data_IF_832959177210
#
_entry.id   IF_832959177210
#
_cell.length_a   1.000
_cell.length_b   1.000
_cell.length_c   1.000
_cell.angle_alpha   90.00
_cell.angle_beta   90.00
_cell.angle_gamma   90.00
#
_symmetry.space_group_name_H-M   'P 1'
#
loop_
_entity.id
_entity.type
_entity.pdbx_description
1 polymer ?
#
# COMPACT_ATOMS: atom_id res chain seq x y z
N UNK A 1 -6.86 -6.37 18.16
CA UNK A 1 -7.91 -7.83 17.26
C UNK A 1 -7.47 -7.61 15.97
N UNK A 2 -6.66 -6.51 15.16
CA UNK A 2 -6.30 -6.18 13.44
C UNK A 2 -5.12 -7.40 13.57
N UNK A 3 -4.38 -7.29 14.32
CA UNK A 3 -2.96 -8.15 14.35
C UNK A 3 -3.17 -9.86 14.28
N UNK A 4 -3.99 -10.20 15.04
CA UNK A 4 -4.71 -11.80 14.88
C UNK A 4 -5.21 -11.97 13.33
N UNK A 5 -6.30 -10.95 12.85
CA UNK A 5 -6.66 -11.37 11.30
C UNK A 5 -5.03 -11.13 10.59
N UNK A 6 -4.53 -10.35 10.98
CA UNK A 6 -3.06 -10.18 9.89
C UNK A 6 -2.15 -11.45 9.83
N UNK A 7 -2.13 -12.35 11.35
CA UNK A 7 -1.59 -13.58 11.22
C UNK A 7 -1.89 -14.40 11.01
N UNK A 8 -3.35 -14.33 11.00
CA UNK A 8 -3.99 -15.32 10.31
C UNK A 8 -4.27 -15.61 9.33
N UNK A 9 -4.06 -14.29 8.08
CA UNK A 9 -4.18 -14.24 6.97
C UNK A 9 -3.25 -15.92 6.19
N UNK A 10 -3.64 -16.07 5.53
CA UNK A 10 -2.96 -17.87 4.79
C UNK A 10 -2.02 -17.08 3.42
N UNK A 11 -2.49 -15.67 2.79
CA UNK A 11 -1.59 -15.27 1.96
C UNK A 11 -0.22 -14.20 2.25
N UNK A 12 -0.30 -13.69 3.81
CA UNK A 12 1.20 -13.15 4.45
C UNK A 12 1.79 -14.26 5.30
N UNK A 13 1.29 -15.39 5.84
CA UNK A 13 2.05 -16.88 5.86
C UNK A 13 2.65 -17.48 4.53
N UNK A 14 2.24 -17.58 3.96
CA UNK A 14 2.77 -17.92 2.83
C UNK A 14 4.33 -17.08 2.29
N UNK A 15 3.74 -16.14 2.04
CA UNK A 15 5.37 -14.95 1.50
C UNK A 15 5.69 -14.86 2.77
N UNK A 16 5.73 -14.89 4.08
CA UNK A 16 6.66 -15.21 4.84
C UNK A 16 7.77 -16.53 4.87
N UNK A 17 6.97 -17.19 4.47
CA UNK A 17 8.05 -18.57 4.32
C UNK A 17 8.63 -18.72 2.85
N UNK A 18 8.86 -18.03 2.23
CA UNK A 18 9.65 -17.21 1.23
C UNK A 18 10.35 -16.26 1.77
N UNK A 19 12.00 -16.75 1.21
CA UNK A 19 12.77 -15.68 1.28
C UNK A 19 13.05 -14.42 0.46
N UNK A 20 12.36 -13.94 0.49
CA UNK A 20 11.80 -13.07 -0.89
C UNK A 20 11.36 -11.50 -0.05
N UNK A 21 11.66 -10.75 -1.10
CA UNK A 21 11.64 -9.50 -0.59
C UNK A 21 10.12 -8.97 0.23
N UNK A 22 9.21 -9.62 0.01
CA UNK A 22 7.61 -9.06 0.14
C UNK A 22 7.34 -8.88 1.31
N UNK A 23 8.11 -10.05 2.35
CA UNK A 23 7.38 -10.04 3.97
C UNK A 23 7.83 -8.49 4.24
N UNK A 24 9.01 -8.45 4.12
CA UNK A 24 10.21 -7.54 5.07
C UNK A 24 9.28 -6.38 4.02
N UNK A 25 8.98 -6.04 3.04
CA UNK A 25 8.31 -4.67 2.16
C UNK A 25 6.81 -4.44 3.04
N UNK A 26 6.25 -5.76 2.96
CA UNK A 26 4.47 -5.54 3.45
C UNK A 26 4.93 -5.06 5.00
N UNK A 27 5.48 -5.49 5.67
CA UNK A 27 5.81 -5.11 7.23
C UNK A 27 6.30 -3.82 7.38
N UNK A 28 7.25 -3.05 6.78
CA UNK A 28 7.85 -2.39 6.50
C UNK A 28 6.83 -0.76 5.99
N UNK A 29 5.77 -0.99 4.95
CA UNK A 29 4.67 -0.53 4.68
C UNK A 29 3.56 -0.32 5.90
N UNK A 30 3.33 -1.16 6.57
CA UNK A 30 2.13 -1.71 7.72
C UNK A 30 3.05 -0.27 8.92
N UNK A 31 3.91 -0.96 8.83
CA UNK A 31 4.42 0.14 10.17
C UNK A 31 4.49 1.98 9.99
N UNK A 32 5.32 1.83 8.53
CA UNK A 32 4.66 3.73 7.80
C UNK A 32 3.29 4.18 7.85
N UNK A 33 2.36 3.47 7.51
CA UNK A 33 0.88 3.62 7.64
C UNK A 33 0.55 3.73 9.51
N UNK A 34 0.89 2.86 10.23
CA UNK A 34 0.84 2.99 11.20
C UNK A 34 1.57 4.71 11.97
N UNK A 35 2.63 4.98 11.10
CA UNK A 35 3.40 5.80 11.84
C UNK A 35 2.78 7.40 11.19
N UNK A 36 1.84 7.04 10.11
CA UNK A 36 1.15 7.94 9.13
C UNK A 36 0.15 8.53 10.63
N UNK A 37 -0.43 7.31 10.71
CA UNK A 37 -2.10 7.41 11.45
C UNK A 37 -1.62 8.13 12.91
N UNK A 38 -0.92 7.82 13.74
CA UNK A 38 -0.08 8.21 14.72
C UNK A 38 0.19 9.89 14.37
N UNK A 39 1.30 10.31 13.63
CA UNK A 39 0.96 11.63 13.47
C UNK A 39 -0.28 12.52 13.29
N UNK A 40 -1.28 12.08 12.59
CA UNK A 40 -2.07 12.62 12.44
C UNK A 40 -3.03 12.48 13.10
N UNK A 41 -3.16 11.85 14.06
CA UNK A 41 -3.45 11.80 15.94
C UNK A 41 -2.94 13.14 16.22
N UNK A 42 -1.72 13.30 16.33
CA UNK A 42 -0.63 13.93 16.89
C UNK A 42 0.45 14.58 16.02
N UNK A 43 -0.58 15.71 15.62
CA UNK A 43 0.64 16.41 14.74
C UNK A 43 1.64 17.21 14.75
N UNK A 44 1.78 17.73 16.39
CA UNK A 44 2.76 18.15 16.99
C UNK A 44 4.11 17.00 17.41
N UNK A 45 4.38 15.99 16.89
CA UNK A 45 5.37 15.63 17.06
C UNK A 45 5.62 15.34 15.83
N UNK A 46 7.05 15.74 15.52
CA UNK A 46 7.56 15.21 14.29
C UNK A 46 8.66 14.00 14.07
N UNK A 47 8.62 13.69 15.35
CA UNK A 47 9.10 11.96 15.68
C UNK A 47 8.56 11.11 14.86
N UNK A 48 6.83 11.59 14.58
CA UNK A 48 6.44 10.02 14.02
C UNK A 48 6.94 9.94 12.33
N UNK A 49 6.66 11.73 11.68
CA UNK A 49 6.91 11.89 10.11
C UNK A 49 8.02 11.40 10.00
N UNK A 50 8.93 12.15 10.91
CA UNK A 50 10.57 10.90 10.57
C UNK A 50 10.60 9.85 10.09
N UNK A 51 10.23 9.09 11.26
CA UNK A 51 9.88 7.86 11.33
C UNK A 51 9.39 7.13 10.14
N UNK A 52 7.79 7.81 9.79
CA UNK A 52 7.24 7.77 8.46
C UNK A 52 8.23 7.60 7.29
N UNK A 53 8.75 8.58 7.17
CA UNK A 53 9.87 8.73 6.08
C UNK A 53 10.82 8.05 6.04
N UNK A 54 11.67 7.82 7.01
CA UNK A 54 12.35 6.04 7.01
C UNK A 54 11.78 5.30 6.63
N UNK A 55 10.65 4.76 7.36
CA UNK A 55 10.24 3.29 6.76
C UNK A 55 9.61 3.13 5.66
N UNK A 56 9.53 4.42 5.06
CA UNK A 56 9.03 4.30 3.33
C UNK A 56 9.96 4.35 2.67
N UNK A 57 11.21 5.21 2.84
CA UNK A 57 12.21 5.21 1.90
C UNK A 57 13.07 3.72 2.23
N UNK A 58 12.95 3.00 3.47
CA UNK A 58 13.79 1.17 3.47
C UNK A 58 12.26 1.07 2.62
N UNK A 59 10.89 1.18 2.55
CA UNK A 59 10.58 0.56 1.81
C UNK A 59 10.63 0.31 -0.04
N UNK A 60 11.04 1.20 0.11
CA UNK A 60 11.42 1.90 -1.32
C UNK A 60 12.78 1.00 -1.86
N UNK A 61 13.72 1.11 -1.06
CA UNK A 61 14.86 0.39 -1.19
C UNK A 61 15.08 -0.97 -1.59
N UNK A 62 13.85 -1.91 -0.99
CA UNK A 62 13.31 -3.02 -1.27
C UNK A 62 12.67 -3.45 -2.35
N UNK A 63 11.81 -2.36 -2.83
CA UNK A 63 10.59 -2.96 -4.09
C UNK A 63 10.31 -1.82 -4.30
N UNK A 64 10.42 -1.48 -5.83
CA UNK A 64 9.66 -0.51 -6.61
C UNK A 64 8.20 -0.07 -6.42
N UNK A 65 7.39 -1.64 -6.14
CA UNK A 65 6.03 -1.26 -6.13
C UNK A 65 5.64 -0.74 -4.88
N UNK A 66 6.34 -0.35 -4.12
CA UNK A 66 6.07 0.65 -2.50
C UNK A 66 5.88 1.80 -3.15
N UNK A 67 5.58 2.36 -4.38
CA UNK A 67 5.27 3.68 -5.15
C UNK A 67 3.89 3.52 -5.05
N UNK A 68 3.05 2.61 -5.14
CA UNK A 68 1.88 2.53 -5.13
C UNK A 68 1.25 2.46 -3.90
N UNK A 69 1.67 1.93 -2.79
CA UNK A 69 1.75 2.33 -1.30
C UNK A 69 2.09 3.77 -0.98
N UNK A 70 2.69 4.78 -1.11
CA UNK A 70 2.94 5.53 -1.39
C UNK A 70 1.64 6.70 -2.22
N UNK A 71 1.41 6.26 -3.15
CA UNK A 71 -0.14 6.91 -3.41
C UNK A 71 -0.80 6.40 -2.64
N UNK A 72 -1.00 5.20 -2.20
CA UNK A 72 -2.29 5.44 -1.52
C UNK A 72 -2.05 5.91 -0.29
N UNK A 73 -1.33 6.16 0.31
CA UNK A 73 -1.21 7.29 1.60
C UNK A 73 -1.37 8.84 1.54
N UNK A 74 -1.07 9.24 0.32
CA UNK A 74 -1.17 10.54 -0.42
C UNK A 74 -2.74 10.54 -0.38
N UNK A 75 -3.79 9.48 -0.98
CA UNK A 75 -4.84 9.29 -1.46
C UNK A 75 -5.87 9.74 -0.30
N UNK A 76 -4.88 8.49 1.00
CA UNK A 76 -5.93 8.33 2.39
C UNK A 76 -5.86 10.34 2.72
N UNK A 77 -4.34 10.71 3.15
CA UNK A 77 -4.63 11.56 3.39
C UNK A 77 -5.10 12.95 3.12
N UNK A 78 -5.30 12.67 1.20
CA UNK A 78 -6.15 13.91 0.81
C UNK A 78 -7.55 14.03 0.94
N UNK A 79 -8.00 12.59 1.21
CA UNK A 79 -9.73 12.40 1.64
C UNK A 79 -9.94 12.81 3.04
N UNK A 80 -8.90 12.52 3.99
CA UNK A 80 -9.11 13.03 5.44
C UNK A 80 -9.29 14.37 5.50
N UNK A 81 -8.09 15.64 4.73
CA UNK A 81 -8.30 16.49 4.36
C UNK A 81 -9.53 17.39 3.79
N UNK A 82 -10.08 16.05 3.16
CA UNK A 82 -11.26 17.24 2.31
C UNK A 82 -12.33 16.77 3.41
N UNK A 83 -12.58 15.35 4.31
CA UNK A 83 -13.47 15.36 5.44
C UNK A 83 -13.51 15.99 6.61
N UNK A 84 -12.55 16.69 6.57
CA UNK A 84 -12.43 17.60 7.87
C UNK A 84 -12.40 19.09 7.67
N UNK A 85 -13.73 19.55 7.52
CA UNK A 85 -14.67 20.85 7.67
C UNK A 85 -14.06 21.62 8.35
N UNK A 86 -13.30 21.37 9.60
CA UNK A 86 -13.18 22.43 10.60
C UNK A 86 -11.82 23.41 11.43
N UNK A 87 -10.54 22.20 10.97
CA UNK A 87 -9.58 22.74 11.52
C UNK A 87 -8.31 22.40 11.34
N UNK A 88 -7.56 20.77 10.23
CA UNK A 88 -6.43 21.03 9.99
C UNK A 88 -6.13 20.45 8.50
N UNK A 89 -6.43 21.10 7.50
CA UNK A 89 -5.37 20.83 6.29
C UNK A 89 -4.09 20.31 6.22
N UNK A 90 -3.93 18.74 6.28
CA UNK A 90 -2.50 18.57 7.03
C UNK A 90 -1.78 18.85 5.67
N UNK A 91 -2.44 18.82 4.64
CA UNK A 91 -1.32 19.58 3.53
C UNK A 91 -0.57 20.55 3.24
N UNK A 92 -0.92 22.00 4.35
CA UNK A 92 -0.56 22.43 4.57
C UNK A 92 0.73 22.62 5.40
N UNK A 93 1.05 21.49 6.30
CA UNK A 93 1.42 21.34 7.52
C UNK A 93 3.25 21.19 6.36
N UNK A 94 3.90 21.97 6.51
CA UNK A 94 4.95 21.99 6.04
C UNK A 94 6.09 20.59 6.31
N UNK A 95 5.89 20.21 7.61
CA UNK A 95 6.55 18.96 8.01
C UNK A 95 6.35 17.76 6.86
N UNK A 96 4.77 17.73 6.22
CA UNK A 96 4.59 16.64 5.16
C UNK A 96 5.13 16.76 4.03
N UNK A 97 5.53 17.65 3.47
CA UNK A 97 6.30 18.00 2.07
C UNK A 97 7.92 17.73 2.83
N UNK A 98 8.47 18.49 3.53
CA UNK A 98 9.58 17.69 4.16
C UNK A 98 9.93 16.30 4.01
N UNK A 99 9.14 15.39 4.55
CA UNK A 99 9.16 14.39 4.67
C UNK A 99 9.22 13.43 3.01
N UNK A 100 7.99 13.91 2.39
CA UNK A 100 8.00 13.97 0.95
C UNK A 100 8.91 13.78 0.14
N UNK A 101 9.96 15.69 0.57
CA UNK A 101 10.99 15.71 -0.24
C UNK A 101 12.01 14.52 -0.09
N UNK A 102 12.14 14.50 1.29
CA UNK A 102 13.35 13.43 1.79
C UNK A 102 13.20 12.33 1.43
N UNK A 103 11.49 11.35 1.22
CA UNK A 103 11.76 10.18 0.39
C UNK A 103 12.30 10.58 -1.01
N UNK A 104 11.85 11.32 -1.35
CA UNK A 104 11.96 11.64 -3.20
C UNK A 104 13.72 12.09 -3.68
N UNK A 105 14.42 12.72 -2.56
CA UNK A 105 15.43 12.62 -2.79
C UNK A 105 16.84 11.49 -1.93
N UNK A 106 15.92 10.44 -1.28
CA UNK A 106 16.71 9.19 -1.15
C UNK A 106 16.39 8.18 -2.14
N UNK A 107 15.17 8.28 -2.98
CA UNK A 107 14.65 7.85 -4.41
C UNK A 107 15.49 8.29 -5.96
N UNK A 108 15.84 9.31 -5.65
CA UNK A 108 16.48 10.03 -6.77
C UNK A 108 17.89 9.19 -7.59
N UNK A 109 18.14 8.72 -6.48
CA UNK A 109 19.78 7.80 -7.23
C UNK A 109 19.20 7.07 -7.95
N UNK A 110 18.33 6.18 -7.57
CA UNK A 110 17.35 5.01 -8.25
C UNK A 110 16.52 5.69 -9.56
N UNK A 111 16.07 6.51 -9.64
CA UNK A 111 15.17 7.19 -10.68
C UNK A 111 16.03 6.55 -12.22
N UNK A 112 17.52 6.75 -12.38
CA UNK A 112 18.12 6.82 -13.52
C UNK A 112 17.68 4.99 -13.65
N UNK A 113 18.56 4.33 -12.97
CA UNK A 113 18.29 2.37 -12.91
C UNK A 113 16.57 2.32 -13.32
N UNK A 114 15.66 2.59 -12.60
CA UNK A 114 14.41 2.82 -13.26
C UNK A 114 14.15 2.89 -14.74
N UNK A 115 14.23 3.97 -15.33
CA UNK A 115 14.47 4.84 -16.57
C UNK A 115 14.94 4.05 -17.18
N UNK A 116 16.33 3.68 -17.19
CA UNK A 116 17.03 2.21 -17.80
C UNK A 116 16.72 1.14 -18.23
N UNK A 117 15.47 0.84 -16.77
CA UNK A 117 14.97 -0.44 -16.71
C UNK A 117 13.74 -0.18 -18.23
N UNK A 118 12.86 0.48 -17.70
CA UNK A 118 11.83 1.03 -18.82
C UNK A 118 12.13 1.06 -20.19
N UNK A 119 12.91 1.75 -20.23
CA UNK A 119 13.29 2.04 -21.60
C UNK A 119 14.01 0.75 -22.61
N UNK A 120 14.91 0.05 -21.73
CA UNK A 120 15.46 -1.18 -22.40
C UNK A 120 14.38 -2.51 -22.34
N UNK A 121 13.21 -2.52 -21.93
CA UNK A 121 12.23 -3.59 -21.94
C UNK A 121 11.82 -3.93 -22.99
N UNK A 122 11.69 -3.44 -23.87
CA UNK A 122 11.79 -3.85 -25.61
C UNK A 122 12.99 -4.71 -25.96
N UNK A 123 13.94 -4.47 -25.49
CA UNK A 123 15.66 -4.73 -26.37
C UNK A 123 15.85 -6.38 -24.78
N UNK A 124 15.02 -6.05 -23.59
CA UNK A 124 15.02 -7.56 -22.82
C UNK A 124 14.17 -8.24 -23.01
N UNK A 125 13.23 -8.20 -24.05
CA UNK A 125 11.91 -8.63 -24.18
C UNK A 125 12.45 -9.20 -25.91
N UNK A 126 13.10 -9.15 -26.47
CA UNK A 126 13.64 -9.47 -27.56
C UNK A 126 15.39 -9.98 -27.32
N UNK A 127 15.72 -9.98 -26.51
CA UNK A 127 16.87 -10.63 -25.95
C UNK A 127 16.75 -12.24 -25.73
N UNK A 128 15.50 -12.72 -25.25
CA UNK A 128 14.49 -13.81 -25.35
C UNK A 128 14.86 -14.07 -23.36
N UNK A 129 15.16 -12.66 -22.52
CA UNK A 129 15.51 -13.47 -21.04
C UNK A 129 14.10 -12.74 -20.46
N UNK A 130 13.33 -12.30 -20.94
CA UNK A 130 12.03 -12.26 -20.59
C UNK A 130 10.80 -12.60 -21.44
N UNK A 131 11.77 -13.45 -22.83
CA UNK A 131 10.75 -13.66 -23.65
C UNK A 131 9.77 -14.57 -23.06
N UNK A 132 9.95 -15.83 -21.90
CA UNK A 132 9.04 -16.68 -21.97
C UNK A 132 7.09 -15.90 -20.96
N UNK A 133 7.65 -14.96 -20.70
CA UNK A 133 6.60 -14.41 -19.63
C UNK A 133 5.42 -13.45 -20.93
N UNK A 134 4.55 -14.46 -21.13
CA UNK A 134 3.25 -13.93 -21.95
C UNK A 134 3.00 -12.25 -21.70
N UNK A 135 2.56 -11.90 -22.67
CA UNK A 135 2.09 -10.30 -22.73
C UNK A 135 1.21 -10.25 -21.83
N UNK A 136 1.00 -9.19 -21.00
CA UNK A 136 -0.31 -8.78 -19.99
C UNK A 136 -0.68 -8.45 -20.41
N UNK A 137 -2.27 -8.65 -20.78
CA UNK A 137 -3.40 -7.83 -21.32
C UNK A 137 -4.19 -7.43 -20.62
N UNK A 138 -5.14 -6.90 -20.74
CA UNK A 138 -6.22 -6.19 -19.86
C UNK A 138 -7.07 -7.00 -19.14
N UNK A 139 -7.07 -8.30 -20.06
CA UNK A 139 -7.98 -9.28 -19.44
C UNK A 139 -7.38 -10.31 -18.62
N UNK A 140 -6.31 -10.34 -17.91
CA UNK A 140 -5.50 -10.98 -17.32
C UNK A 140 -6.02 -10.07 -15.88
N UNK A 141 -5.35 -8.91 -15.90
CA UNK A 141 -6.03 -8.18 -14.28
C UNK A 141 -7.28 -9.03 -13.62
N UNK A 142 -8.20 -9.40 -13.85
CA UNK A 142 -9.22 -9.73 -13.23
C UNK A 142 -9.09 -11.26 -13.00
N UNK A 143 -8.25 -12.23 -14.04
CA UNK A 143 -7.91 -13.17 -13.54
C UNK A 143 -6.52 -13.22 -12.35
N UNK A 144 -5.97 -12.48 -12.30
CA UNK A 144 -4.93 -12.14 -11.43
C UNK A 144 -5.19 -12.19 -10.01
N UNK A 145 -6.47 -11.62 -9.95
CA UNK A 145 -7.21 -11.87 -8.45
C UNK A 145 -7.46 -12.77 -8.08
N UNK A 146 -8.13 -13.73 -9.29
CA UNK A 146 -8.30 -15.22 -9.22
C UNK A 146 -7.30 -16.18 -8.91
N UNK A 147 -6.04 -15.79 -9.49
CA UNK A 147 -5.13 -16.79 -9.31
C UNK A 147 -4.26 -16.82 -7.82
N UNK A 148 -4.73 -15.87 -7.15
CA UNK A 148 -4.09 -15.18 -5.60
C UNK A 148 -5.06 -16.20 -4.60
N UNK A 149 -6.16 -16.51 -5.22
CA UNK A 149 -7.00 -17.89 -4.24
C UNK A 149 -6.31 -18.79 -4.51
N UNK A 150 -6.27 -20.06 -3.23
CA UNK A 150 -6.10 -21.03 -3.86
C UNK A 150 -6.91 -21.90 -4.00
N UNK A 151 -6.79 -23.09 -5.52
CA UNK A 151 -8.17 -23.87 -6.12
C UNK A 151 -8.56 -24.24 -5.32
N UNK A 152 -7.80 -24.74 -3.71
CA UNK A 152 -8.44 -25.63 -2.73
C UNK A 152 -9.38 -25.00 -2.08
N UNK A 153 -9.64 -23.76 -1.85
CA UNK A 153 -10.12 -22.92 -0.72
C UNK A 153 -11.41 -22.13 -1.28
N UNK A 154 -11.75 -23.14 -2.95
CA UNK A 154 -12.77 -21.96 -3.30
C UNK A 154 -13.93 -22.19 -2.97
N UNK A 155 -14.82 -23.02 -1.92
CA UNK A 155 -16.02 -22.88 -1.25
C UNK A 155 -16.47 -22.14 -0.09
N UNK A 156 -14.87 -21.80 0.91
CA UNK A 156 -15.19 -21.44 1.94
C UNK A 156 -15.14 -20.25 2.58
N UNK A 157 -13.97 -19.84 1.65
CA UNK A 157 -13.14 -18.25 1.62
C UNK A 157 -14.03 -17.44 0.86
N UNK A 158 -14.98 -18.09 -0.30
CA UNK A 158 -15.65 -16.94 -1.41
C UNK A 158 -16.78 -16.65 -0.47
N UNK A 159 -17.35 -17.11 0.73
CA UNK A 159 -18.36 -17.28 1.54
C UNK A 159 -18.02 -16.23 2.49
N UNK A 160 -16.80 -16.25 3.08
CA UNK A 160 -16.52 -15.40 4.41
C UNK A 160 -15.98 -14.08 3.68
N UNK A 161 -14.84 -13.92 2.68
CA UNK A 161 -14.56 -12.62 1.98
C UNK A 161 -16.04 -11.76 1.43
N UNK A 162 -16.94 -12.39 0.69
CA UNK A 162 -18.62 -11.46 0.56
C UNK A 162 -18.88 -11.31 1.72
N UNK A 163 -19.10 -12.00 2.75
CA UNK A 163 -19.62 -11.77 4.08
C UNK A 163 -19.35 -10.70 4.76
N UNK A 164 -17.56 -10.66 4.63
CA UNK A 164 -16.53 -9.78 5.66
C UNK A 164 -16.80 -8.21 4.86
N UNK A 165 -16.44 -8.20 3.80
CA UNK A 165 -16.35 -6.89 2.76
C UNK A 165 -18.44 -6.27 3.47
N UNK A 166 -19.12 -7.03 2.94
CA UNK A 166 -20.40 -7.35 3.16
C UNK A 166 -20.42 -6.60 4.95
N UNK A 167 -20.42 -6.81 5.58
CA UNK A 167 -20.33 -6.50 7.19
C UNK A 167 -18.85 -4.87 7.32
N UNK A 168 -18.09 -5.17 6.32
CA UNK A 168 -17.50 -3.78 7.31
C UNK A 168 -17.59 -2.97 6.08
N UNK A 169 -18.66 -3.03 4.89
CA UNK A 169 -19.04 -1.73 4.16
C UNK A 169 -20.74 -1.51 5.30
N UNK A 170 -21.15 -2.41 5.77
CA UNK A 170 -22.72 -2.12 6.24
C UNK A 170 -22.19 -1.37 7.26
N UNK A 171 -21.27 -1.29 8.12
CA UNK A 171 -20.66 -0.71 9.41
C UNK A 171 -20.35 0.38 9.13
N UNK A 172 -19.55 0.65 7.49
CA UNK A 172 -18.92 2.01 7.46
C UNK A 172 -20.26 2.76 7.21
N UNK A 173 -21.05 2.24 6.60
CA UNK A 173 -22.24 2.49 5.70
C UNK A 173 -23.69 3.50 7.11
N UNK A 174 -23.30 2.64 8.21
CA UNK A 174 -24.16 2.91 9.46
C UNK A 174 -23.93 3.71 9.99
N UNK A 175 -22.35 3.83 10.30
CA UNK A 175 -22.01 5.33 11.06
C UNK A 175 -21.85 5.98 10.47
N UNK A 176 -21.99 6.54 9.02
CA UNK A 176 -22.41 7.59 8.11
C UNK A 176 -23.72 8.14 8.12
N UNK A 177 -25.21 7.35 8.17
CA UNK A 177 -26.33 7.52 8.44
C UNK A 177 -26.67 8.41 9.74
N UNK A 178 -25.96 8.14 11.01
CA UNK A 178 -26.18 8.57 12.63
C UNK A 178 -25.26 10.01 12.83
N UNK A 179 -24.47 10.13 11.76
CA UNK A 179 -24.20 11.11 11.86
C UNK A 179 -24.44 12.89 10.73
N UNK A 180 -25.79 11.86 10.27
CA UNK A 180 -26.17 13.08 9.33
C UNK A 180 -28.11 13.94 9.98
N UNK A 181 -28.19 13.20 11.11
CA UNK A 181 -29.62 13.50 12.23
C UNK A 181 -29.51 14.25 13.60
N UNK A 182 -28.05 14.42 13.60
CA UNK A 182 -27.86 15.46 14.83
C UNK A 182 -27.22 17.09 14.41
#
# INVERSE_FOLDING_TARGET
MAGWFAALMPMAVHYSQETRMYALMGMLTLAAALALMMWIKTPTHNRYLIAYALLMTFSFYTHYFTLFTLIAHWIAVTILSCQSHKTACYLKLPGWWFANLAIAVAYLPWLPVLFNLLTHLAQLRAGNDIGWIPPVTWRDLPAMYWHFLPETTDRVFRRSFCGWLWEVLSVLWGEYLYATEN
#
